data_IF_525214105161
#
_entry.id   IF_525214105161
#
_cell.length_a   1.000
_cell.length_b   1.000
_cell.length_c   1.000
_cell.angle_alpha   90.00
_cell.angle_beta   90.00
_cell.angle_gamma   90.00
#
_symmetry.space_group_name_H-M   'P 1'
#
loop_
_entity.id
_entity.type
_entity.pdbx_description
1 polymer ?
#
# COMPACT_ATOMS: atom_id res chain seq x y z
N UNK A 1 -18.23 4.15 13.50
CA UNK A 1 -17.64 3.72 12.93
C UNK A 1 -16.42 4.57 12.15
N UNK A 2 -15.03 3.86 12.70
CA UNK A 2 -13.50 4.75 12.26
C UNK A 2 -13.23 4.11 11.35
N UNK A 3 -12.29 5.08 11.00
CA UNK A 3 -11.77 4.80 9.30
C UNK A 3 -9.89 4.75 9.60
N UNK A 4 -9.20 3.85 9.15
CA UNK A 4 -7.63 3.90 9.22
C UNK A 4 -7.48 3.91 7.45
N UNK A 5 -6.29 5.30 7.29
CA UNK A 5 -5.59 5.25 5.80
C UNK A 5 -4.48 4.82 6.21
N UNK A 6 -3.86 4.04 5.28
CA UNK A 6 -2.68 3.46 5.29
C UNK A 6 -2.59 3.28 4.09
N UNK A 7 -0.95 4.75 3.67
CA UNK A 7 -0.44 4.57 2.13
C UNK A 7 0.85 3.00 1.64
N UNK A 8 0.69 2.85 0.75
CA UNK A 8 1.62 2.02 0.10
C UNK A 8 2.35 2.76 -1.06
N UNK A 9 3.55 3.12 -0.66
CA UNK A 9 4.41 3.15 -1.74
C UNK A 9 5.86 2.86 -2.65
N UNK A 10 5.16 3.55 -3.17
CA UNK A 10 6.02 2.47 -4.76
C UNK A 10 7.61 3.00 -4.78
N UNK A 11 8.34 2.48 -5.21
CA UNK A 11 9.71 2.49 -6.38
C UNK A 11 9.08 2.52 -7.65
N UNK A 12 9.96 3.53 -8.30
CA UNK A 12 8.82 3.86 -9.72
C UNK A 12 11.09 3.76 -10.05
N UNK A 13 11.68 2.22 -10.63
CA UNK A 13 12.25 1.90 -11.39
C UNK A 13 12.48 2.70 -12.40
N UNK A 14 13.23 4.43 -12.81
CA UNK A 14 13.65 5.23 -13.51
C UNK A 14 14.15 4.39 -15.06
N UNK A 15 14.63 3.06 -15.03
CA UNK A 15 15.51 2.20 -16.00
C UNK A 15 14.16 0.94 -16.48
N UNK A 16 13.27 0.82 -15.66
CA UNK A 16 11.93 0.15 -16.45
C UNK A 16 11.29 0.57 -15.96
N UNK A 17 10.80 1.17 -16.25
CA UNK A 17 9.26 1.88 -15.64
C UNK A 17 8.28 0.43 -15.79
N UNK A 18 8.11 0.02 -16.38
CA UNK A 18 7.21 -1.63 -16.09
C UNK A 18 7.47 -2.46 -15.00
N UNK A 19 8.56 -2.46 -14.08
CA UNK A 19 8.32 -3.15 -12.79
C UNK A 19 8.63 -2.21 -11.95
N UNK A 20 8.08 -1.63 -11.23
CA UNK A 20 7.50 -0.86 -9.95
C UNK A 20 7.18 -1.73 -8.68
N UNK A 21 7.59 -1.49 -7.58
CA UNK A 21 8.05 -2.53 -6.03
C UNK A 21 7.39 -1.68 -5.36
N UNK A 22 6.71 -2.47 -4.11
CA UNK A 22 6.27 -1.52 -3.32
C UNK A 22 7.04 -1.86 -2.17
N UNK A 23 7.86 -0.66 -1.48
CA UNK A 23 8.58 -0.61 -0.90
C UNK A 23 7.99 -0.01 0.60
N UNK A 24 7.60 0.33 0.86
CA UNK A 24 7.17 0.81 2.26
C UNK A 24 5.40 1.28 2.48
N UNK A 25 5.41 1.07 4.12
CA UNK A 25 3.82 1.07 4.33
C UNK A 25 3.81 2.49 5.00
N UNK A 26 3.38 3.24 4.80
CA UNK A 26 2.58 4.28 6.11
C UNK A 26 1.71 4.43 6.56
N UNK A 27 1.35 4.47 7.86
CA UNK A 27 -0.03 4.98 8.52
C UNK A 27 -0.02 6.05 9.55
N UNK A 28 -0.87 6.84 9.58
CA UNK A 28 -0.89 8.02 10.50
C UNK A 28 -0.70 7.48 12.07
N UNK A 29 0.24 8.49 12.65
CA UNK A 29 0.43 8.15 13.93
C UNK A 29 1.55 6.70 14.34
N UNK A 30 1.47 6.33 13.26
CA UNK A 30 2.83 5.02 13.66
C UNK A 30 4.17 5.71 12.61
N UNK A 31 4.95 4.38 13.23
CA UNK A 31 5.81 4.48 12.34
C UNK A 31 6.26 3.41 10.55
N UNK A 32 6.68 4.31 9.86
CA UNK A 32 6.66 3.38 8.88
C UNK A 32 7.30 2.73 8.36
N UNK A 33 6.69 0.54 7.66
CA UNK A 33 7.27 -0.27 7.57
C UNK A 33 7.63 -0.02 6.25
N UNK A 34 9.50 -0.47 6.01
CA UNK A 34 10.13 -0.54 5.18
C UNK A 34 10.09 -1.97 4.94
N UNK A 35 9.49 -2.51 3.56
CA UNK A 35 9.05 -3.75 3.50
C UNK A 35 10.81 -4.63 2.67
N UNK A 36 11.21 -5.71 3.54
CA UNK A 36 12.05 -6.52 3.03
C UNK A 36 12.10 -6.70 1.58
N UNK A 37 12.89 -7.00 0.77
CA UNK A 37 12.96 -7.43 -0.71
C UNK A 37 12.10 -8.64 -1.34
N UNK A 38 12.20 -9.47 0.00
CA UNK A 38 11.32 -10.79 -0.11
C UNK A 38 10.17 -10.63 -0.35
N UNK A 39 9.38 -9.59 0.41
CA UNK A 39 8.09 -9.26 0.72
C UNK A 39 7.24 -8.36 0.07
N UNK A 40 8.20 -7.98 -0.89
CA UNK A 40 7.80 -6.49 -1.68
C UNK A 40 7.15 -6.87 -3.31
N UNK A 41 6.45 -6.63 -3.37
CA UNK A 41 5.13 -6.80 -4.89
C UNK A 41 5.88 -5.84 -5.52
N UNK A 42 6.29 -6.37 -6.59
CA UNK A 42 6.59 -5.67 -8.13
C UNK A 42 5.50 -6.32 -8.71
N UNK A 43 5.70 -5.51 -10.09
CA UNK A 43 4.60 -5.30 -11.75
C UNK A 43 4.26 -4.43 -11.94
N UNK A 44 3.57 -4.14 -12.15
CA UNK A 44 2.77 -3.43 -12.98
C UNK A 44 1.79 -2.25 -12.18
N UNK A 45 1.85 -1.35 -11.44
CA UNK A 45 1.02 -0.75 -10.61
C UNK A 45 -0.02 0.07 -11.02
N UNK A 46 -0.83 -0.05 -12.58
CA UNK A 46 -1.31 0.89 -13.18
C UNK A 46 -2.60 -0.35 -13.79
N UNK A 47 -1.91 -1.58 -13.39
CA UNK A 47 -3.16 -2.52 -13.84
C UNK A 47 -4.23 -3.09 -12.90
N UNK A 48 -5.36 -3.60 -13.65
CA UNK A 48 -6.68 -4.10 -13.03
C UNK A 48 -6.56 -4.78 -11.61
N UNK A 49 -5.28 -5.04 -11.46
CA UNK A 49 -5.55 -6.19 -10.17
C UNK A 49 -4.73 -5.34 -8.93
N UNK A 50 -4.01 -4.17 -8.96
CA UNK A 50 -2.87 -3.38 -8.76
C UNK A 50 -3.60 -2.77 -7.25
N UNK A 51 -5.07 -2.44 -7.13
CA UNK A 51 -5.61 -2.12 -5.77
C UNK A 51 -6.23 -3.28 -5.13
N UNK A 52 -6.21 -4.54 -5.64
CA UNK A 52 -6.42 -5.68 -4.38
C UNK A 52 -4.84 -6.04 -4.08
N UNK A 53 -3.72 -6.03 -4.62
CA UNK A 53 -2.87 -6.03 -3.87
C UNK A 53 -1.98 -4.78 -3.04
N UNK A 54 -2.58 -3.96 -3.44
CA UNK A 54 -2.37 -2.42 -2.24
C UNK A 54 -3.04 -2.78 -1.25
N UNK A 55 -4.64 -3.19 -1.40
CA UNK A 55 -4.99 -3.49 -0.34
C UNK A 55 -4.45 -4.72 0.93
N UNK A 56 -3.83 -6.18 0.14
CA UNK A 56 -3.26 -7.13 0.87
C UNK A 56 -2.28 -6.68 1.33
N UNK A 57 -1.28 -5.54 1.28
CA UNK A 57 0.36 -5.35 1.72
C UNK A 57 -0.41 -4.12 3.00
N UNK A 58 -1.46 -3.12 2.41
CA UNK A 58 -1.47 -2.35 3.58
C UNK A 58 -2.51 -3.35 4.47
N UNK A 59 -3.44 -4.05 4.26
CA UNK A 59 -3.89 -4.88 5.37
C UNK A 59 -2.62 -5.84 6.29
N UNK A 60 -2.07 -5.82 5.57
CA UNK A 60 -0.78 -6.83 6.49
C UNK A 60 0.01 -6.30 7.03
N UNK A 61 0.75 -5.12 6.59
CA UNK A 61 1.46 -4.16 7.18
C UNK A 61 1.36 -2.72 7.71
N UNK A 62 0.27 -2.18 7.50
CA UNK A 62 -0.23 -0.98 7.87
C UNK A 62 -1.26 -1.15 8.88
N UNK A 63 -1.70 -2.18 9.27
CA UNK A 63 -2.57 -2.69 10.26
C UNK A 63 -2.06 -3.54 11.74
N UNK A 64 -2.70 -3.05 12.79
CA UNK A 64 -2.01 -4.06 13.80
C UNK A 64 -3.28 -5.16 13.96
N UNK A 65 -2.82 -5.89 15.30
CA UNK A 65 -3.52 -7.61 15.01
C UNK A 65 -4.91 -7.11 15.71
N UNK A 66 -5.60 -5.80 16.19
CA UNK A 66 -6.72 -5.75 16.83
C UNK A 66 -7.44 -4.65 15.25
N UNK A 67 -6.85 -4.18 14.83
CA UNK A 67 -7.55 -3.28 13.63
C UNK A 67 -7.77 -4.67 12.37
N UNK A 68 -6.27 -4.96 12.02
CA UNK A 68 -6.45 -6.34 11.40
C UNK A 68 -7.86 -7.07 11.12
N UNK A 69 -7.82 -8.08 12.60
CA UNK A 69 -9.14 -8.64 12.39
C UNK A 69 -10.51 -8.01 12.48
N UNK A 70 -10.57 -6.71 12.07
CA UNK A 70 -12.37 -6.15 11.95
C UNK A 70 -12.04 -5.30 10.56
N UNK A 71 -10.42 -4.76 10.59
CA UNK A 71 -11.14 -4.29 8.92
C UNK A 71 -11.56 -4.67 7.36
N UNK A 72 -12.41 -3.53 6.93
CA UNK A 72 -13.26 -4.44 6.01
C UNK A 72 -12.42 -2.93 4.73
N UNK A 73 -12.42 -3.52 3.89
CA UNK A 73 -11.41 -2.70 2.95
C UNK A 73 -12.43 -1.82 2.20
N UNK A 74 -12.43 -0.62 2.01
CA UNK A 74 -13.53 0.91 1.78
C UNK A 74 -13.19 0.55 0.50
N UNK A 75 -11.72 1.06 0.26
CA UNK A 75 -11.32 1.76 -1.12
C UNK A 75 -10.17 1.84 -0.95
N UNK A 76 -9.48 1.28 -2.15
CA UNK A 76 -8.06 1.47 -2.67
C UNK A 76 -7.84 1.84 -4.20
N UNK A 77 -6.82 2.94 -4.01
CA UNK A 77 -6.80 4.20 -4.94
C UNK A 77 -5.41 4.43 -5.42
N UNK A 78 -5.15 4.54 -6.23
CA UNK A 78 -3.53 5.01 -6.82
C UNK A 78 -3.65 6.59 -6.50
N UNK A 79 -2.28 7.24 -5.75
CA UNK A 79 -2.23 8.55 -6.34
C UNK A 79 -0.81 8.12 -6.47
N UNK A 80 -0.57 8.14 -8.07
CA UNK A 80 0.75 8.48 -8.97
C UNK A 80 1.40 9.54 -9.35
N UNK A 81 2.08 10.37 -7.56
CA UNK A 81 2.61 11.22 -7.92
C UNK A 81 4.13 11.36 -8.52
N UNK A 82 4.81 12.14 -9.35
CA UNK A 82 6.33 11.71 -10.04
C UNK A 82 7.60 11.37 -9.32
N UNK A 83 7.09 12.37 -7.86
CA UNK A 83 8.09 11.96 -6.77
C UNK A 83 7.60 10.96 -5.41
N UNK A 84 6.79 10.41 -5.68
CA UNK A 84 6.22 9.86 -4.08
C UNK A 84 4.87 8.99 -4.62
N UNK A 85 4.77 8.02 -5.60
CA UNK A 85 4.03 7.10 -6.12
C UNK A 85 3.22 6.22 -4.88
N UNK A 86 2.19 6.45 -4.75
CA UNK A 86 1.60 5.72 -3.87
C UNK A 86 0.34 4.80 -4.13
N UNK A 87 -0.15 4.09 -2.92
CA UNK A 87 -1.66 3.73 -3.43
C UNK A 87 -2.46 4.13 -2.09
N UNK A 88 -3.35 4.72 -2.00
CA UNK A 88 -4.04 5.35 -0.73
C UNK A 88 -5.27 4.08 -0.27
N UNK A 89 -5.27 3.42 0.52
CA UNK A 89 -5.81 2.32 1.12
C UNK A 89 -6.37 2.84 2.17
N UNK A 90 -8.17 2.23 2.34
CA UNK A 90 -9.13 3.48 3.68
C UNK A 90 -9.81 1.73 3.55
N UNK A 91 -9.52 1.18 5.40
CA UNK A 91 -10.58 0.75 6.22
C UNK A 91 -11.05 1.22 7.15
N UNK A 92 -12.17 0.21 7.06
CA UNK A 92 -13.13 0.86 7.60
C UNK A 92 -12.90 -0.28 9.50
N UNK A 93 -13.05 0.53 10.68
CA UNK A 93 -12.91 -0.57 11.46
C UNK A 93 -13.76 -0.40 12.92
#
# INVERSE_FOLDING_TARGET
MSTTTVFVHLDYDVWDHRETEAIRVSCHGRADVYLPQGQRATGQWDGANTAAVAGSIAHRFGLDDAERARAVLVESVPAIERNDPRWIVTFAL
#
